data_IF_361273798496
#
_entry.id   IF_361273798496
#
_cell.length_a   1.000
_cell.length_b   1.000
_cell.length_c   1.000
_cell.angle_alpha   90.00
_cell.angle_beta   90.00
_cell.angle_gamma   90.00
#
_symmetry.space_group_name_H-M   'P 1'
#
loop_
_entity.id
_entity.type
_entity.pdbx_description
1 polymer ?
#
# COMPACT_ATOMS: atom_id res chain seq x y z
N UNK A 1 5.92 7.87 -19.32
CA UNK A 1 6.08 9.06 -18.42
C UNK A 1 7.73 10.07 -18.10
N UNK A 2 7.03 11.15 -17.95
CA UNK A 2 8.18 12.11 -18.19
C UNK A 2 9.05 12.12 -16.24
N UNK A 3 9.95 12.73 -16.60
CA UNK A 3 10.37 12.81 -14.62
C UNK A 3 9.87 13.69 -14.20
N UNK A 4 8.94 14.61 -14.34
CA UNK A 4 8.39 15.66 -13.26
C UNK A 4 7.36 14.51 -13.06
N UNK A 5 6.52 13.81 -13.72
CA UNK A 5 5.40 13.12 -13.14
C UNK A 5 5.68 12.12 -12.53
N UNK A 6 7.02 12.01 -12.55
CA UNK A 6 7.60 10.85 -11.56
C UNK A 6 8.02 11.50 -10.10
N UNK A 7 8.24 12.50 -10.56
CA UNK A 7 8.37 13.29 -8.78
C UNK A 7 7.59 13.48 -8.20
N UNK A 8 6.36 14.36 -9.17
CA UNK A 8 5.06 14.09 -7.99
C UNK A 8 4.61 13.30 -7.94
N UNK A 9 4.42 11.95 -8.57
CA UNK A 9 3.44 10.86 -8.25
C UNK A 9 4.45 10.20 -6.72
N UNK A 10 5.65 10.48 -7.00
CA UNK A 10 6.26 9.59 -5.20
C UNK A 10 6.33 11.25 -4.45
N UNK A 11 6.31 12.32 -4.50
CA UNK A 11 6.37 13.08 -3.60
C UNK A 11 5.79 12.79 -2.33
N UNK A 12 5.97 13.34 -1.56
CA UNK A 12 6.37 12.92 0.08
C UNK A 12 6.42 11.06 0.28
N UNK A 13 6.77 10.87 -0.26
CA UNK A 13 6.96 9.15 0.06
C UNK A 13 8.59 8.86 0.26
N UNK A 14 8.29 7.66 1.09
CA UNK A 14 9.98 7.00 1.26
C UNK A 14 10.70 6.25 0.59
N UNK A 15 10.29 5.84 -0.17
CA UNK A 15 11.04 4.87 -1.48
C UNK A 15 11.79 5.84 -2.40
N UNK A 16 12.96 4.81 -2.10
CA UNK A 16 14.24 5.36 -2.91
C UNK A 16 14.02 6.02 -4.17
N UNK A 17 14.53 7.12 -4.16
CA UNK A 17 14.13 7.90 -5.84
C UNK A 17 15.08 7.00 -7.19
N UNK A 18 16.05 6.57 -6.96
CA UNK A 18 16.87 5.14 -7.57
C UNK A 18 15.39 4.45 -8.63
N UNK A 19 15.15 3.94 -7.52
CA UNK A 19 13.66 2.96 -8.09
C UNK A 19 12.26 3.49 -7.99
N UNK A 20 11.99 4.59 -8.12
CA UNK A 20 11.00 5.13 -8.05
C UNK A 20 10.23 5.07 -9.86
N UNK A 21 10.95 5.46 -10.86
CA UNK A 21 10.84 4.92 -12.07
C UNK A 21 10.68 3.28 -12.21
N UNK A 22 11.36 2.29 -11.80
CA UNK A 22 10.97 0.96 -11.81
C UNK A 22 9.66 0.41 -10.77
N UNK A 23 9.42 1.38 -9.62
CA UNK A 23 8.04 1.12 -8.95
C UNK A 23 7.19 1.11 -9.59
N UNK A 24 7.21 2.47 -10.22
CA UNK A 24 5.82 2.92 -10.99
C UNK A 24 5.82 2.09 -12.56
N UNK A 25 6.51 1.48 -13.10
CA UNK A 25 6.92 0.35 -13.84
C UNK A 25 6.35 -0.82 -13.43
N UNK A 26 6.49 -1.31 -12.63
CA UNK A 26 5.79 -2.19 -12.09
C UNK A 26 4.63 -1.95 -11.79
N UNK A 27 4.13 -1.28 -10.97
CA UNK A 27 2.35 -1.03 -10.34
C UNK A 27 1.87 -0.90 -11.76
N UNK A 28 2.02 -0.27 -12.77
CA UNK A 28 1.21 0.56 -14.40
C UNK A 28 1.34 -1.14 -14.62
N UNK A 29 2.48 -2.05 -15.00
CA UNK A 29 2.13 -3.40 -15.43
C UNK A 29 1.24 -4.25 -15.10
N UNK A 30 1.33 -4.24 -13.43
CA UNK A 30 0.21 -4.91 -12.92
C UNK A 30 -1.50 -4.38 -12.91
N UNK A 31 -1.53 -3.49 -12.72
CA UNK A 31 -3.27 -2.81 -13.36
C UNK A 31 -3.28 -3.07 -14.40
N UNK A 32 -2.68 -3.02 -15.69
CA UNK A 32 -2.77 -3.57 -16.86
C UNK A 32 -3.27 -4.56 -17.21
N UNK A 33 -2.23 -5.97 -16.28
CA UNK A 33 -2.59 -7.23 -16.18
C UNK A 33 -3.80 -7.48 -15.51
N UNK A 34 -4.09 -7.05 -14.40
CA UNK A 34 -5.03 -7.18 -13.27
C UNK A 34 -5.92 -5.71 -13.60
N UNK A 35 -6.54 -5.81 -14.35
CA UNK A 35 -7.63 -4.23 -14.14
C UNK A 35 -8.72 -4.34 -12.96
N UNK A 36 -8.99 -5.00 -12.24
CA UNK A 36 -9.55 -5.18 -10.98
C UNK A 36 -8.73 -4.32 -9.67
N UNK A 37 -7.50 -4.26 -9.79
CA UNK A 37 -6.07 -3.90 -8.96
C UNK A 37 -6.26 -2.48 -9.00
N UNK A 38 -6.62 -1.68 -8.39
CA UNK A 38 -6.51 -0.24 -8.29
C UNK A 38 -5.33 0.37 -7.38
N UNK A 39 -4.81 1.25 -7.81
CA UNK A 39 -3.64 1.76 -7.37
C UNK A 39 -4.51 2.91 -6.06
N UNK A 40 -3.91 2.91 -5.08
CA UNK A 40 -4.43 3.67 -4.07
C UNK A 40 -3.07 4.33 -2.92
N UNK A 41 -3.43 5.68 -2.93
CA UNK A 41 -2.07 5.96 -2.19
C UNK A 41 -2.86 6.76 -0.83
N UNK A 42 -2.30 6.62 0.32
CA UNK A 42 -2.25 7.42 1.66
C UNK A 42 -1.15 7.40 2.56
N UNK A 43 -1.22 8.20 3.33
CA UNK A 43 -0.42 8.99 4.27
C UNK A 43 -0.45 8.43 5.27
N UNK A 44 0.87 7.57 5.49
CA UNK A 44 1.15 6.96 7.18
C UNK A 44 2.39 7.51 7.71
N UNK A 45 2.29 7.80 8.64
CA UNK A 45 3.43 8.74 9.38
C UNK A 45 3.91 9.83 8.80
N UNK A 46 2.99 10.48 8.12
CA UNK A 46 3.25 11.99 7.42
C UNK A 46 4.23 11.81 5.95
N UNK A 47 4.60 10.09 5.38
CA UNK A 47 4.91 9.79 4.20
C UNK A 47 3.72 9.21 3.13
N UNK A 48 3.89 9.69 2.32
CA UNK A 48 3.13 8.78 1.30
C UNK A 48 3.33 7.27 0.65
N UNK A 49 2.61 6.39 1.35
CA UNK A 49 2.25 4.70 1.34
C UNK A 49 1.30 5.03 -0.24
N UNK A 50 1.95 3.22 -0.72
CA UNK A 50 1.42 2.86 -2.02
C UNK A 50 0.70 1.50 -1.84
N UNK A 51 -0.54 1.72 -2.11
CA UNK A 51 -1.01 0.26 -1.96
C UNK A 51 -1.63 -0.02 -3.35
N UNK A 52 -1.89 -1.50 -3.65
CA UNK A 52 -2.80 -1.70 -4.59
C UNK A 52 -4.19 -2.42 -4.24
N UNK A 53 -5.71 -2.10 -4.17
CA UNK A 53 -6.39 -3.00 -3.50
C UNK A 53 -7.79 -3.75 -4.95
N UNK A 54 -7.93 -4.73 -4.96
CA UNK A 54 -8.67 -4.88 -5.88
C UNK A 54 -9.13 -6.43 -5.55
N UNK A 55 -9.42 -7.13 -6.31
CA UNK A 55 -10.58 -8.55 -6.68
C UNK A 55 -9.50 -9.11 -8.15
N UNK A 56 -8.91 -10.13 -7.57
CA UNK A 56 -8.74 -11.21 -8.42
C UNK A 56 -9.06 -12.85 -9.14
N UNK A 57 -9.31 -13.07 -10.03
CA UNK A 57 -10.27 -14.13 -10.44
C UNK A 57 -9.47 -15.26 -9.72
N UNK A 58 -9.84 -16.37 -8.60
CA UNK A 58 -9.56 -17.40 -8.64
C UNK A 58 -10.55 -18.49 -9.14
N UNK A 59 -10.21 -19.59 -9.41
CA UNK A 59 -10.94 -21.17 -9.88
C UNK A 59 -10.71 -22.34 -8.93
N UNK A 60 -11.81 -22.05 -8.42
CA UNK A 60 -12.31 -23.22 -7.27
C UNK A 60 -13.47 -24.04 -8.00
N UNK A 61 -13.25 -25.65 -7.34
CA UNK A 61 -14.63 -26.33 -8.00
C UNK A 61 -14.92 -25.91 -9.04
N UNK A 62 -14.51 -25.52 -10.35
CA UNK A 62 -15.26 -25.91 -11.72
C UNK A 62 -15.86 -24.36 -11.30
N UNK A 63 -15.73 -23.31 -10.52
CA UNK A 63 -16.50 -21.87 -10.67
C UNK A 63 -14.92 -20.95 -10.61
N UNK A 64 -15.42 -19.86 -11.32
CA UNK A 64 -14.47 -18.33 -10.89
C UNK A 64 -15.15 -17.53 -9.54
N UNK A 65 -14.74 -17.77 -8.90
CA UNK A 65 -14.49 -16.19 -7.69
C UNK A 65 -13.68 -15.51 -7.83
N UNK A 66 -14.54 -13.91 -7.27
CA UNK A 66 -13.46 -12.80 -7.23
C UNK A 66 -12.72 -12.68 -5.74
N UNK A 67 -11.93 -12.94 -5.81
CA UNK A 67 -11.48 -12.47 -4.87
C UNK A 67 -10.72 -11.40 -4.03
N UNK A 68 -11.18 -10.66 -3.11
CA UNK A 68 -10.46 -9.55 -2.82
C UNK A 68 -8.95 -9.50 -2.12
N UNK A 69 -8.14 -8.86 -2.52
CA UNK A 69 -6.59 -8.88 -2.33
C UNK A 69 -6.06 -7.39 -2.09
N UNK A 70 -5.43 -7.35 -1.14
CA UNK A 70 -4.20 -5.85 -0.92
C UNK A 70 -3.26 -6.43 -0.82
N UNK A 71 -2.50 -5.22 -1.62
CA UNK A 71 -0.65 -5.41 -1.96
C UNK A 71 -0.12 -3.77 -0.93
N UNK A 72 0.64 -4.56 -0.19
CA UNK A 72 0.76 -3.04 0.29
C UNK A 72 2.43 -3.01 0.49
N UNK A 73 2.90 -2.04 -0.12
CA UNK A 73 4.62 -2.18 -0.67
C UNK A 73 5.01 -1.27 0.35
N UNK A 74 5.96 -1.60 1.07
CA UNK A 74 7.13 -1.05 2.29
C UNK A 74 7.96 0.03 1.15
N UNK A 75 8.19 0.98 2.75
CA UNK A 75 8.64 1.76 2.13
C UNK A 75 10.36 1.68 1.21
N UNK A 76 10.77 0.02 1.76
CA UNK A 76 12.30 -0.36 1.38
C UNK A 76 11.72 -1.31 -0.12
N UNK A 77 11.28 -1.04 -0.45
CA UNK A 77 10.56 -1.80 -1.83
C UNK A 77 11.59 -1.12 -2.84
N UNK A 78 11.73 -2.06 -3.83
CA UNK A 78 11.47 -3.22 -4.08
C UNK A 78 12.61 -4.26 -3.19
N UNK A 79 13.60 -3.90 -2.73
CA UNK A 79 14.56 -4.43 -1.76
C UNK A 79 13.95 -5.79 -1.25
N UNK A 80 13.16 -5.06 -0.42
CA UNK A 80 11.74 -6.08 0.37
C UNK A 80 10.89 -6.27 -0.62
N UNK A 81 10.15 -8.09 -0.23
CA UNK A 81 9.42 -8.09 -0.72
C UNK A 81 7.98 -7.34 -0.81
N UNK A 82 6.77 -7.10 -1.32
CA UNK A 82 5.63 -6.44 -0.97
C UNK A 82 4.34 -7.33 0.43
N UNK A 83 3.80 -6.65 0.88
CA UNK A 83 2.92 -7.29 1.73
C UNK A 83 1.62 -7.56 0.99
N UNK A 84 1.00 -9.03 0.79
CA UNK A 84 -0.33 -9.18 0.24
C UNK A 84 -1.01 -9.40 1.47
N UNK A 85 -2.64 -9.20 1.56
CA UNK A 85 -3.35 -9.71 2.03
C UNK A 85 -4.70 -10.29 1.50
N UNK A 86 -5.64 -11.38 1.92
CA UNK A 86 -6.89 -11.02 1.70
C UNK A 86 -7.60 -10.49 2.25
N UNK A 87 -8.99 -9.68 1.92
CA UNK A 87 -9.94 -8.60 2.67
C UNK A 87 -10.93 -9.76 2.68
N UNK A 88 -10.84 -10.65 3.50
CA UNK A 88 -12.52 -11.37 3.58
C UNK A 88 -12.76 -11.31 5.32
N UNK A 89 -14.12 -11.29 5.38
CA UNK A 89 -14.58 -10.87 6.87
C UNK A 89 -13.86 -11.64 7.85
N UNK A 90 -13.89 -10.86 9.33
CA UNK A 90 -13.18 -11.42 9.99
C UNK A 90 -13.93 -12.92 10.80
N UNK A 91 -13.28 -13.66 10.61
CA UNK A 91 -13.85 -15.36 11.28
C UNK A 91 -13.98 -16.16 9.68
N UNK A 92 -14.37 -15.74 8.60
CA UNK A 92 -14.20 -16.15 7.40
C UNK A 92 -13.29 -16.87 6.70
N UNK A 93 -11.93 -17.03 7.72
CA UNK A 93 -11.05 -17.82 6.91
C UNK A 93 -9.91 -18.34 8.20
N UNK A 94 -9.78 -19.69 7.75
CA UNK A 94 -8.49 -20.61 8.62
C UNK A 94 -7.64 -20.54 8.19
N UNK A 95 -6.23 -20.43 9.04
CA UNK A 95 -5.21 -19.99 8.13
C UNK A 95 -4.43 -21.77 7.64
N UNK A 96 -3.94 -21.02 6.62
CA UNK A 96 -3.38 -22.13 5.58
C UNK A 96 -1.59 -22.17 6.14
N UNK A 97 -1.00 -23.33 4.99
CA UNK A 97 0.36 -23.47 5.55
C UNK A 97 1.42 -21.80 4.86
N UNK A 98 0.59 -21.21 3.77
CA UNK A 98 1.20 -20.07 4.18
C UNK A 98 0.63 -18.69 3.75
N UNK A 99 -1.06 -18.73 4.25
CA UNK A 99 -2.11 -17.69 5.24
C UNK A 99 -2.39 -18.01 5.73
N UNK A 100 -2.06 -16.97 7.27
CA UNK A 100 -2.44 -16.63 8.10
C UNK A 100 -3.79 -16.20 8.27
N UNK A 101 -4.55 -16.75 9.44
CA UNK A 101 -5.99 -16.35 9.73
C UNK A 101 -6.59 -14.84 9.37
N UNK A 102 -5.59 -14.13 9.58
CA UNK A 102 -6.31 -12.50 9.46
C UNK A 102 -5.97 -12.32 7.95
N UNK A 103 -5.60 -13.26 6.73
CA UNK A 103 -5.36 -12.69 5.33
C UNK A 103 -4.35 -12.76 4.71
N UNK A 104 -3.01 -12.30 5.91
CA UNK A 104 -1.71 -12.15 5.84
C UNK A 104 -0.92 -13.20 5.07
N UNK A 105 -0.65 -12.97 3.95
CA UNK A 105 0.44 -13.97 2.64
C UNK A 105 1.82 -14.37 3.20
N UNK A 106 2.40 -15.52 3.29
CA UNK A 106 3.64 -15.67 3.59
C UNK A 106 4.29 -15.73 2.22
N UNK A 107 4.58 -14.57 1.79
CA UNK A 107 5.11 -14.10 0.36
C UNK A 107 6.55 -15.06 0.39
N UNK A 108 7.53 -14.90 1.01
CA UNK A 108 8.97 -15.76 0.50
C UNK A 108 8.55 -17.25 0.24
N UNK A 109 7.69 -17.59 1.03
CA UNK A 109 7.40 -19.27 0.80
C UNK A 109 6.33 -19.29 -0.98
N UNK A 110 5.63 -18.39 -0.92
CA UNK A 110 4.30 -18.58 -2.30
C UNK A 110 5.66 -18.11 -3.35
N UNK A 111 6.08 -17.04 -3.08
CA UNK A 111 7.10 -16.55 -4.53
C UNK A 111 8.39 -15.77 -3.94
N UNK A 112 9.59 -16.77 -4.45
CA UNK A 112 11.43 -15.92 -4.33
C UNK A 112 11.29 -14.69 -4.63
N UNK A 113 11.35 -13.97 -3.56
CA UNK A 113 11.47 -12.22 -4.18
C UNK A 113 13.02 -12.23 -4.59
N UNK A 114 12.84 -11.91 -5.54
CA UNK A 114 14.16 -10.59 -5.51
C UNK A 114 14.25 -9.44 -5.92
N UNK A 115 15.29 -8.68 -6.11
CA UNK A 115 14.75 -6.58 -6.46
C UNK A 115 15.20 -6.73 -7.77
N UNK A 116 16.16 -7.90 -8.29
CA UNK A 116 16.37 -7.68 -9.85
C UNK A 116 15.40 -7.81 -10.86
N UNK A 117 14.60 -8.88 -10.66
CA UNK A 117 13.88 -9.70 -11.47
C UNK A 117 12.85 -10.13 -10.84
N UNK A 118 12.14 -10.12 -9.75
CA UNK A 118 10.92 -10.41 -9.04
C UNK A 118 9.91 -9.50 -9.65
N UNK A 119 8.72 -9.50 -9.90
CA UNK A 119 7.71 -8.77 -10.35
C UNK A 119 6.35 -8.88 -9.88
N UNK A 120 5.70 -7.81 -10.01
CA UNK A 120 4.66 -7.99 -8.88
C UNK A 120 3.08 -8.90 -9.53
N UNK A 121 3.04 -8.87 -10.82
CA UNK A 121 2.75 -10.17 -11.86
C UNK A 121 2.89 -11.20 -11.18
N UNK A 122 3.96 -11.39 -11.37
CA UNK A 122 4.30 -12.86 -11.21
C UNK A 122 3.91 -13.23 -9.25
N UNK A 123 4.58 -12.69 -8.69
CA UNK A 123 3.90 -12.23 -7.21
C UNK A 123 2.10 -12.45 -7.44
N UNK A 124 1.24 -11.99 -7.90
CA UNK A 124 -0.06 -12.43 -7.91
C UNK A 124 -0.35 -13.65 -8.64
N UNK A 125 0.22 -14.33 -9.95
CA UNK A 125 -0.09 -14.96 -10.32
C UNK A 125 0.21 -16.49 -9.60
N UNK A 126 1.43 -16.55 -9.01
CA UNK A 126 1.90 -17.10 -8.03
C UNK A 126 0.73 -17.05 -6.35
N UNK A 127 0.01 -15.99 -6.14
CA UNK A 127 -1.01 -15.69 -5.14
C UNK A 127 -2.58 -16.99 -5.52
N UNK A 128 -2.35 -16.37 -7.07
CA UNK A 128 -4.11 -17.21 -7.41
C UNK A 128 -3.54 -18.68 -7.41
N UNK A 129 -2.33 -18.75 -7.92
CA UNK A 129 -2.05 -20.75 -8.31
C UNK A 129 -2.42 -21.35 -6.88
N UNK A 130 -1.20 -20.53 -5.52
CA UNK A 130 -2.32 -21.21 -4.39
C UNK A 130 -2.99 -21.22 -4.54
N UNK A 131 -4.03 -19.66 -4.16
CA UNK A 131 -5.18 -20.01 -4.30
C UNK A 131 -5.80 -20.76 -4.80
N UNK A 132 -6.09 -21.34 -5.87
CA UNK A 132 -6.50 -22.13 -6.40
C UNK A 132 -6.34 -23.85 -6.23
N UNK A 133 -5.46 -24.08 -5.77
CA UNK A 133 -4.74 -24.98 -4.98
C UNK A 133 -5.48 -25.25 -3.28
N UNK A 134 -5.49 -24.17 -2.90
CA UNK A 134 -5.94 -23.99 -1.37
C UNK A 134 -6.31 -23.01 -1.26
N UNK A 135 -7.75 -22.93 -1.39
CA UNK A 135 -9.13 -22.34 -1.52
C UNK A 135 -9.19 -21.53 0.23
N UNK A 136 -9.39 -20.11 0.48
CA UNK A 136 -9.80 -19.78 1.87
C UNK A 136 -11.25 -20.56 1.90
N UNK A 137 -11.45 -21.10 3.53
CA UNK A 137 -12.66 -22.12 3.35
C UNK A 137 -13.99 -21.44 3.09
N UNK A 138 -14.22 -20.39 3.38
CA UNK A 138 -15.47 -20.28 2.76
C UNK A 138 -15.60 -18.94 1.33
N UNK A 139 -15.60 -20.38 0.80
CA UNK A 139 -16.30 -19.65 -0.82
C UNK A 139 -17.50 -18.87 -0.83
N UNK A 140 -18.48 -18.90 0.52
CA UNK A 140 -19.61 -18.11 0.49
C UNK A 140 -19.36 -16.44 0.55
N UNK A 141 -18.02 -16.48 1.28
CA UNK A 141 -17.89 -14.79 1.44
C UNK A 141 -17.45 -14.07 -0.49
N UNK A 142 -16.98 -14.97 -1.15
CA UNK A 142 -16.80 -14.81 -2.19
C UNK A 142 -17.54 -14.84 -3.19
N UNK A 143 -17.78 -12.89 -4.08
CA UNK A 143 -18.78 -12.85 -5.40
C UNK A 143 -18.28 -14.37 -6.26
N UNK A 144 -19.50 -14.91 -6.81
CA UNK A 144 -19.04 -15.82 -8.04
C UNK A 144 -19.09 -14.99 -9.13
N UNK A 145 -18.06 -14.51 -10.22
CA UNK A 145 -17.98 -14.01 -11.05
C UNK A 145 -18.65 -14.40 -12.39
N UNK A 146 -19.60 -13.75 -12.37
CA UNK A 146 -20.34 -14.20 -13.64
C UNK A 146 -20.08 -13.76 -14.83
N UNK A 147 -19.04 -13.54 -15.29
CA UNK A 147 -18.75 -12.65 -16.77
C UNK A 147 -17.44 -13.29 -17.56
N UNK A 148 -17.41 -14.80 -17.63
CA UNK A 148 -16.37 -15.70 -18.76
C UNK A 148 -17.21 -16.69 -19.75
N UNK A 149 -18.09 -15.83 -20.51
CA UNK A 149 -18.95 -16.85 -21.35
C UNK A 149 -18.10 -16.70 -22.77
N UNK A 150 -16.81 -18.20 -22.98
CA UNK A 150 -16.47 -17.52 -24.05
C UNK A 150 -17.30 -17.58 -25.29
N UNK A 151 -17.14 -17.26 -26.33
CA UNK A 151 -18.02 -16.51 -27.50
C UNK A 151 -18.52 -17.90 -29.01
N UNK A 152 -19.83 -18.10 -28.53
CA UNK A 152 -20.24 -17.99 -30.11
C UNK A 152 -21.37 -18.52 -30.20
N UNK A 153 -22.72 -18.41 -31.17
CA UNK A 153 -22.87 -17.41 -32.26
C UNK A 153 -24.42 -17.83 -32.12
N UNK A 154 -25.00 -16.04 -32.87
CA UNK A 154 -26.24 -15.80 -32.86
C UNK A 154 -27.43 -16.55 -33.99
N UNK A 155 -28.43 -16.94 -33.52
CA UNK A 155 -29.30 -17.67 -34.55
C UNK A 155 -30.68 -17.39 -33.44
N UNK A 156 -31.31 -16.79 -34.15
CA UNK A 156 -32.93 -16.63 -34.62
C UNK A 156 -33.40 -17.31 -36.12
N UNK A 157 -34.74 -17.52 -36.12
CA UNK A 157 -35.71 -16.65 -35.93
C UNK A 157 -37.26 -18.39 -36.30
N UNK A 158 -38.28 -17.56 -36.24
CA UNK A 158 -38.94 -17.59 -34.98
C UNK A 158 -40.81 -18.51 -35.27
N UNK A 159 -41.56 -18.44 -34.50
CA UNK A 159 -42.54 -19.07 -34.69
C UNK A 159 -43.57 -18.54 -33.81
N UNK A 160 -44.67 -17.44 -33.91
CA UNK A 160 -46.16 -17.29 -32.99
C UNK A 160 -46.71 -18.35 -33.34
N UNK A 161 -48.18 -18.09 -33.26
CA UNK A 161 -48.59 -17.60 -32.19
C UNK A 161 -49.74 -18.64 -31.26
N UNK A 162 -50.53 -18.92 -29.86
CA UNK A 162 -51.75 -19.29 -29.89
C UNK A 162 -52.06 -19.27 -28.35
N UNK A 163 -52.59 -18.24 -27.55
CA UNK A 163 -53.90 -17.52 -27.56
C UNK A 163 -54.93 -19.42 -27.21
N UNK A 164 -54.87 -19.21 -25.77
CA UNK A 164 -56.44 -19.40 -25.03
C UNK A 164 -56.47 -20.22 -23.84
N UNK A 165 -56.60 -19.23 -22.49
CA UNK A 165 -57.91 -19.09 -22.16
C UNK A 165 -58.31 -20.33 -20.30
N UNK A 166 -58.72 -20.26 -19.67
CA UNK A 166 -59.34 -19.41 -18.64
C UNK A 166 -59.60 -19.75 -17.20
N UNK A 167 -59.43 -18.81 -16.35
CA UNK A 167 -60.05 -19.01 -15.35
C UNK A 167 -59.73 -20.45 -14.24
N UNK A 168 -59.70 -20.67 -12.66
CA UNK A 168 -60.70 -19.59 -11.76
C UNK A 168 -60.29 -19.66 -10.65
N UNK A 169 -59.83 -18.39 -9.88
CA UNK A 169 -60.80 -18.69 -8.26
C UNK A 169 -59.55 -19.28 -7.09
N UNK A 170 -59.86 -18.36 -6.01
CA UNK A 170 -59.63 -18.90 -4.71
C UNK A 170 -59.29 -17.71 -4.08
N UNK A 171 -59.74 -16.65 -3.12
CA UNK A 171 -60.16 -15.74 -2.29
C UNK A 171 -59.67 -16.53 -1.51
N UNK A 172 -59.00 -15.59 -0.07
CA UNK A 172 -59.50 -15.33 1.05
C UNK A 172 -58.50 -14.09 1.41
N UNK A 173 -59.33 -13.74 2.52
CA UNK A 173 -59.15 -12.23 3.11
C UNK A 173 -58.22 -12.16 4.46
N UNK A 174 -57.68 -11.00 4.57
CA UNK A 174 -57.00 -11.02 5.90
C UNK A 174 -56.48 -9.54 6.07
N UNK A 175 -56.91 -8.34 6.38
CA UNK A 175 -57.00 -7.27 6.35
C UNK A 175 -55.47 -6.68 7.90
N UNK A 176 -54.53 -6.35 8.09
CA UNK A 176 -54.31 -4.74 8.74
C UNK A 176 -52.99 -4.14 8.68
N UNK A 177 -52.91 -2.93 8.04
CA UNK A 177 -52.56 -1.95 8.69
C UNK A 177 -50.93 -1.64 8.73
N UNK A 178 -50.16 -0.87 7.75
CA UNK A 178 -49.22 -0.19 7.78
C UNK A 178 -49.19 0.91 8.77
N UNK A 179 -48.30 2.26 8.86
CA UNK A 179 -47.57 2.36 8.17
C UNK A 179 -45.78 2.76 8.95
N UNK A 180 -44.61 2.80 8.34
CA UNK A 180 -43.73 3.80 7.66
C UNK A 180 -42.63 3.51 7.15
N UNK A 181 -42.61 3.17 6.03
CA UNK A 181 -40.77 3.69 5.50
C UNK A 181 -41.05 4.71 3.56
N UNK A 182 -40.40 5.75 4.55
CA UNK A 182 -39.91 6.89 3.15
C UNK A 182 -38.72 6.28 2.67
N UNK A 183 -39.57 6.68 1.09
CA UNK A 183 -38.57 5.73 -0.14
C UNK A 183 -38.57 7.38 -1.25
N UNK A 184 -36.85 7.96 -1.15
CA UNK A 184 -37.06 8.84 -1.91
C UNK A 184 -37.17 8.46 -3.72
N UNK A 185 -37.83 9.72 -4.45
CA UNK A 185 -37.76 9.62 -5.19
C UNK A 185 -36.70 9.84 -6.44
N UNK A 186 -36.62 9.43 -7.46
CA UNK A 186 -35.59 10.00 -8.69
C UNK A 186 -36.48 10.80 -9.88
N UNK A 187 -36.49 11.78 -9.97
CA UNK A 187 -36.97 12.45 -11.42
C UNK A 187 -36.82 11.69 -12.59
N UNK A 188 -37.41 11.12 -13.85
CA UNK A 188 -37.42 10.79 -15.10
C UNK A 188 -37.48 12.04 -16.06
N UNK A 189 -36.79 12.45 -16.87
CA UNK A 189 -36.97 13.50 -17.60
C UNK A 189 -37.90 12.97 -19.15
N UNK A 190 -38.84 13.24 -19.20
CA UNK A 190 -39.74 13.59 -20.24
C UNK A 190 -38.84 13.80 -21.98
N UNK A 191 -39.44 12.86 -22.67
CA UNK A 191 -38.80 12.82 -24.32
C UNK A 191 -40.00 14.00 -24.59
N UNK A 192 -39.11 15.20 -25.55
CA UNK A 192 -40.82 15.96 -26.26
C UNK A 192 -40.11 15.86 -27.88
N UNK A 193 -40.75 15.77 -28.28
CA UNK A 193 -41.26 15.48 -29.90
C UNK A 193 -40.80 16.66 -31.00
N UNK A 194 -40.15 16.39 -31.65
CA UNK A 194 -40.01 17.43 -32.92
C UNK A 194 -40.71 17.98 -33.84
N UNK A 195 -41.59 19.24 -33.97
CA UNK A 195 -42.32 19.80 -34.88
C UNK A 195 -41.81 20.97 -35.43
N UNK A 196 -41.75 21.18 -37.13
CA UNK A 196 -41.21 22.07 -37.69
C UNK A 196 -42.01 22.98 -38.17
N UNK A 197 -41.81 23.73 -38.43
CA UNK A 197 -42.30 24.97 -39.31
C UNK A 197 -41.38 26.58 -39.10
N UNK A 198 -41.53 27.52 -39.76
CA UNK A 198 -40.88 27.70 -40.80
C UNK A 198 -39.91 29.06 -41.20
N UNK A 199 -38.66 29.15 -42.10
CA UNK A 199 -38.21 30.58 -42.18
C UNK A 199 -38.96 31.42 -42.41
N UNK A 200 -38.61 33.16 -41.78
CA UNK A 200 -38.00 33.74 -42.22
C UNK A 200 -38.17 35.20 -41.15
N UNK A 201 -37.57 35.72 -40.68
CA UNK A 201 -37.57 37.62 -39.94
C UNK A 201 -36.21 37.21 -38.81
N UNK A 202 -35.55 37.97 -39.04
CA UNK A 202 -34.96 38.82 -37.99
C UNK A 202 -34.22 38.20 -36.96
N UNK A 203 -32.71 38.06 -36.78
CA UNK A 203 -31.70 37.96 -36.26
C UNK A 203 -30.93 39.08 -35.07
N UNK A 204 -31.71 39.53 -34.48
CA UNK A 204 -31.51 40.89 -33.26
C UNK A 204 -31.99 40.03 -32.14
N UNK A 205 -32.85 38.79 -31.99
CA UNK A 205 -32.95 37.88 -30.21
C UNK A 205 -32.33 37.34 -29.67
N UNK A 206 -31.37 36.97 -30.37
CA UNK A 206 -30.38 35.65 -30.72
C UNK A 206 -29.05 36.11 -30.09
N UNK A 207 -28.50 37.22 -30.00
CA UNK A 207 -27.36 37.75 -29.34
C UNK A 207 -27.42 37.97 -28.05
N UNK A 208 -28.45 38.52 -27.50
CA UNK A 208 -28.80 38.72 -26.10
C UNK A 208 -29.34 38.19 -25.55
N UNK A 209 -29.27 36.60 -25.66
CA UNK A 209 -30.04 35.17 -25.27
C UNK A 209 -28.37 34.87 -24.97
N UNK A 210 -27.21 34.86 -25.78
CA UNK A 210 -26.19 34.01 -25.65
C UNK A 210 -25.43 34.95 -25.11
N UNK A 211 -25.11 36.34 -25.18
CA UNK A 211 -24.51 37.17 -23.63
C UNK A 211 -24.93 36.77 -22.70
N UNK A 212 -26.35 36.38 -21.99
CA UNK A 212 -26.70 36.22 -21.14
C UNK A 212 -26.21 34.68 -20.77
N UNK A 213 -26.71 33.42 -21.33
CA UNK A 213 -25.48 32.17 -21.37
C UNK A 213 -24.24 32.42 -21.32
N UNK A 214 -23.56 32.90 -22.00
CA UNK A 214 -21.94 33.23 -21.80
C UNK A 214 -21.17 34.10 -20.53
N UNK A 215 -22.17 34.75 -20.13
CA UNK A 215 -21.97 35.66 -18.56
C UNK A 215 -22.60 34.38 -17.43
N UNK A 216 -23.55 33.88 -17.43
CA UNK A 216 -23.65 32.80 -16.54
C UNK A 216 -23.23 31.53 -16.92
N UNK A 217 -22.54 30.94 -17.94
CA UNK A 217 -21.09 30.40 -17.89
C UNK A 217 -20.27 30.89 -17.10
N UNK A 218 -19.33 32.41 -17.15
CA UNK A 218 -18.59 32.51 -16.60
C UNK A 218 -18.45 32.53 -15.43
N UNK A 219 -19.83 32.76 -14.78
CA UNK A 219 -20.04 32.68 -13.43
C UNK A 219 -20.22 31.89 -13.06
N UNK A 220 -20.59 30.27 -13.04
CA UNK A 220 -20.59 28.94 -13.06
C UNK A 220 -18.81 28.65 -13.04
N UNK A 221 -17.88 29.15 -13.99
CA UNK A 221 -16.87 28.63 -13.92
C UNK A 221 -15.91 29.56 -12.47
N UNK A 222 -16.31 30.86 -12.23
CA UNK A 222 -16.01 31.35 -11.07
C UNK A 222 -16.23 31.05 -9.80
N UNK A 223 -17.42 30.30 -9.75
CA UNK A 223 -17.99 29.96 -9.06
C UNK A 223 -17.09 28.25 -8.53
N UNK A 224 -16.97 27.75 -9.47
CA UNK A 224 -16.57 26.54 -9.51
C UNK A 224 -14.96 26.02 -9.17
N UNK A 225 -14.54 27.74 -9.21
CA UNK A 225 -12.86 27.89 -8.88
C UNK A 225 -13.41 28.46 -7.43
N UNK A 226 -13.91 28.74 -7.38
CA UNK A 226 -13.53 29.57 -5.82
C UNK A 226 -14.06 28.53 -4.39
N UNK A 227 -15.14 27.28 -5.01
CA UNK A 227 -15.45 26.55 -4.63
C UNK A 227 -13.95 25.43 -4.40
N UNK A 228 -13.32 25.16 -5.06
CA UNK A 228 -11.92 24.37 -5.23
C UNK A 228 -10.95 25.03 -4.18
N UNK A 229 -10.64 26.47 -4.78
CA UNK A 229 -10.15 27.27 -3.50
C UNK A 229 -10.56 27.07 -1.77
N UNK A 230 -11.91 27.02 -1.49
CA UNK A 230 -12.72 26.39 -0.30
C UNK A 230 -12.33 25.15 0.13
N UNK A 231 -12.52 24.71 -0.52
CA UNK A 231 -12.46 22.93 -0.64
C UNK A 231 -11.19 22.64 0.41
N UNK A 232 -9.85 23.86 -0.79
CA UNK A 232 -8.46 23.25 -0.67
C UNK A 232 -8.37 23.81 1.16
N UNK A 233 -8.74 25.07 1.41
CA UNK A 233 -8.33 25.93 2.55
C UNK A 233 -9.19 25.12 3.57
N UNK A 234 -10.13 24.36 3.64
CA UNK A 234 -10.83 23.68 4.57
C UNK A 234 -9.98 22.58 4.56
N UNK A 235 -9.27 21.54 3.83
CA UNK A 235 -8.22 20.68 4.20
C UNK A 235 -6.94 21.01 4.50
N UNK A 236 -6.24 22.22 4.62
CA UNK A 236 -5.38 22.63 5.28
C UNK A 236 -5.62 22.82 6.47
N UNK A 237 -6.20 22.86 7.42
CA UNK A 237 -6.97 23.88 8.46
C UNK A 237 -7.44 22.27 9.37
N UNK A 238 -8.02 21.39 8.50
CA UNK A 238 -7.54 20.04 9.01
C UNK A 238 -6.77 19.13 9.27
N UNK A 239 -5.55 19.77 7.94
CA UNK A 239 -4.65 18.85 8.11
C UNK A 239 -3.90 19.86 9.58
N UNK A 240 -3.93 21.17 9.43
CA UNK A 240 -3.01 21.71 10.66
C UNK A 240 -3.65 21.05 12.09
N UNK A 241 -4.95 21.13 12.19
CA UNK A 241 -5.61 20.98 13.45
C UNK A 241 -4.92 19.44 13.33
N UNK A 242 -5.18 18.33 13.08
CA UNK A 242 -4.40 16.79 13.39
C UNK A 242 -3.25 17.28 13.54
N UNK A 243 -2.44 17.80 12.56
CA UNK A 243 -0.77 17.97 13.60
C UNK A 243 -0.50 18.38 14.58
N UNK A 244 -1.33 19.69 14.95
CA UNK A 244 -1.69 20.21 16.62
C UNK A 244 -1.60 18.91 17.45
N UNK A 245 -2.53 17.92 17.47
CA UNK A 245 -3.14 17.04 18.07
C UNK A 245 -2.00 15.99 18.08
N UNK A 246 -1.28 15.73 17.23
CA UNK A 246 -0.28 14.39 17.17
C UNK A 246 0.57 15.35 17.72
N UNK A 247 1.40 16.46 17.43
CA UNK A 247 2.50 17.58 18.33
C UNK A 247 2.09 17.31 19.99
N UNK A 248 0.90 17.44 20.06
CA UNK A 248 0.49 17.59 21.58
C UNK A 248 1.01 16.06 22.24
N UNK A 249 0.39 14.92 21.62
CA UNK A 249 0.48 13.73 21.74
C UNK A 249 1.80 12.94 22.34
N UNK A 250 2.68 13.62 21.25
CA UNK A 250 4.00 13.07 21.21
C UNK A 250 4.82 14.19 22.36
N UNK A 251 4.21 15.09 22.46
CA UNK A 251 5.16 15.99 23.74
C UNK A 251 5.03 15.66 24.74
N UNK A 252 3.73 15.17 25.07
CA UNK A 252 2.50 14.15 26.65
C UNK A 252 3.98 12.80 26.36
N UNK A 253 4.03 12.05 25.40
CA UNK A 253 4.68 10.58 25.68
C UNK A 253 6.43 10.85 25.55
N UNK A 254 7.21 12.20 25.22
CA UNK A 254 8.04 12.32 25.58
C UNK A 254 8.71 12.83 26.79
N UNK A 255 7.58 13.45 27.42
CA UNK A 255 7.82 13.74 28.36
C UNK A 255 7.85 12.98 29.97
N UNK A 256 6.38 12.10 29.50
CA UNK A 256 6.34 10.66 30.45
C UNK A 256 7.41 10.11 30.36
N UNK A 257 8.10 9.62 29.27
CA UNK A 257 9.18 8.76 29.02
C UNK A 257 10.75 9.53 29.77
N UNK A 258 10.58 10.16 29.53
CA UNK A 258 12.11 11.53 30.24
C UNK A 258 11.53 11.71 31.85
N UNK A 259 10.47 11.58 32.36
CA UNK A 259 10.39 11.23 33.68
C UNK A 259 10.56 10.44 34.16
N UNK A 260 10.26 9.11 33.64
CA UNK A 260 10.36 7.28 34.01
C UNK A 260 11.79 6.85 33.47
N UNK A 261 12.50 7.72 32.54
CA UNK A 261 14.21 7.36 32.54
C UNK A 261 14.76 8.23 33.70
N UNK A 262 14.29 9.72 34.20
CA UNK A 262 14.78 9.85 35.31
C UNK A 262 14.07 9.40 36.42
N UNK A 263 13.53 8.59 36.98
CA UNK A 263 12.85 8.14 38.49
C UNK A 263 14.17 6.61 37.87
N UNK A 264 13.90 5.78 36.74
CA UNK A 264 15.12 4.71 37.18
C UNK A 264 16.61 4.99 37.09
N UNK A 265 16.87 6.62 37.02
CA UNK A 265 17.89 6.80 37.12
C UNK A 265 18.76 7.31 38.83
N UNK A 266 17.79 7.95 38.95
CA UNK A 266 17.67 8.09 40.37
C UNK A 266 17.29 6.71 41.44
N UNK A 267 16.82 5.78 41.26
CA UNK A 267 16.39 4.54 41.55
C UNK A 267 18.11 3.83 41.48
N UNK A 268 18.56 3.81 40.17
CA UNK A 268 19.78 3.07 39.80
C UNK A 268 20.88 3.51 40.92
N UNK A 269 21.25 5.21 40.76
CA UNK A 269 22.03 5.86 41.00
C UNK A 269 22.08 5.89 43.32
N UNK A 270 20.80 4.98 44.11
CA UNK A 270 20.85 4.64 45.13
C UNK A 270 21.00 3.28 45.31
N UNK A 271 21.30 2.37 44.53
CA UNK A 271 21.43 1.57 44.61
C UNK A 271 22.83 1.15 45.04
N UNK A 272 23.93 1.46 46.35
CA UNK A 272 24.99 1.05 46.12
C UNK A 272 25.66 0.03 45.61
N UNK A 273 26.23 -0.44 44.51
CA UNK A 273 27.07 -1.41 44.23
C UNK A 273 28.00 -1.67 44.66
N UNK A 274 27.92 -2.67 45.12
CA UNK A 274 28.60 -3.27 45.93
C UNK A 274 30.35 -3.48 44.75
N UNK A 275 31.58 -2.88 46.58
CA UNK A 275 32.92 -2.21 45.12
C UNK A 275 33.04 -4.21 44.90
N UNK A 276 33.07 -4.45 43.76
CA UNK A 276 33.12 -5.56 43.40
C UNK A 276 35.06 -5.17 42.86
N UNK A 277 35.42 -5.92 43.52
CA UNK A 277 36.99 -6.15 42.68
C UNK A 277 37.40 -7.15 41.79
N UNK A 278 37.20 -6.69 40.75
CA UNK A 278 37.36 -7.48 39.96
C UNK A 278 38.71 -7.99 39.90
N UNK A 279 39.30 -9.24 39.98
CA UNK A 279 40.06 -9.94 40.10
C UNK A 279 40.90 -9.54 38.79
N UNK A 280 41.95 -9.53 39.02
CA UNK A 280 42.91 -8.53 37.93
C UNK A 280 43.08 -8.81 36.45
N UNK A 281 43.43 -10.49 36.75
CA UNK A 281 43.09 -11.50 35.82
C UNK A 281 42.05 -11.21 35.03
N UNK A 282 41.06 -11.31 35.34
CA UNK A 282 39.61 -11.43 34.42
C UNK A 282 39.75 -9.71 33.66
N UNK A 283 39.86 -8.65 34.04
CA UNK A 283 40.32 -7.28 33.76
C UNK A 283 41.65 -7.60 32.47
N UNK A 284 42.79 -8.09 32.92
CA UNK A 284 43.72 -7.73 32.10
C UNK A 284 43.09 -8.98 30.38
N UNK A 285 42.43 -10.10 31.34
CA UNK A 285 41.92 -11.18 30.29
C UNK A 285 41.34 -10.34 28.87
N UNK A 286 39.98 -9.66 29.35
CA UNK A 286 39.12 -8.95 28.99
C UNK A 286 39.22 -8.16 28.06
N UNK A 287 40.50 -7.01 28.80
CA UNK A 287 41.38 -6.26 27.88
C UNK A 287 41.65 -6.30 26.70
N UNK A 288 42.78 -8.12 26.46
CA UNK A 288 43.40 -8.18 25.36
C UNK A 288 42.40 -9.09 24.86
N UNK A 289 41.17 -9.73 25.15
CA UNK A 289 39.96 -10.19 24.20
C UNK A 289 39.90 -8.76 23.44
N UNK A 290 39.36 -7.91 23.75
CA UNK A 290 38.69 -6.66 23.41
C UNK A 290 39.99 -5.97 22.63
N UNK A 291 41.00 -6.04 22.81
CA UNK A 291 42.35 -5.40 21.59
C UNK A 291 42.41 -6.44 20.52
N UNK A 292 42.05 -7.83 20.72
CA UNK A 292 42.10 -8.71 19.72
C UNK A 292 41.35 -8.77 18.85
N UNK A 293 39.94 -8.84 19.31
CA UNK A 293 38.70 -8.33 18.50
C UNK A 293 39.12 -7.51 17.67
N UNK A 294 38.98 -5.83 18.28
CA UNK A 294 39.27 -4.50 17.39
C UNK A 294 40.70 -4.79 16.65
N UNK A 295 41.51 -5.43 16.78
CA UNK A 295 42.79 -5.59 15.76
C UNK A 295 41.90 -6.52 14.49
N UNK A 296 41.28 -7.90 14.57
CA UNK A 296 40.87 -8.80 13.65
C UNK A 296 39.85 -8.24 12.78
N UNK A 297 38.97 -6.89 13.51
CA UNK A 297 37.71 -6.54 12.91
C UNK A 297 38.28 -5.34 11.85
N UNK A 298 39.81 -4.04 12.58
CA UNK A 298 40.24 -3.43 11.44
C UNK A 298 41.20 -4.21 10.21
N UNK A 299 41.32 -5.20 10.35
CA UNK A 299 41.96 -5.89 9.21
C UNK A 299 40.99 -6.47 8.42
N UNK A 300 40.40 -7.00 8.74
CA UNK A 300 38.77 -7.38 8.30
C UNK A 300 38.40 -5.91 7.25
N UNK A 301 38.42 -5.09 7.45
CA UNK A 301 37.83 -3.71 7.04
C UNK A 301 39.00 -3.10 5.90
N UNK A 302 40.15 -3.34 6.19
CA UNK A 302 41.20 -3.31 5.09
C UNK A 302 40.96 -4.13 4.13
N UNK A 303 41.12 -5.73 4.41
CA UNK A 303 40.77 -6.63 2.82
C UNK A 303 39.56 -6.53 2.71
N UNK A 304 38.41 -5.40 3.07
CA UNK A 304 37.03 -5.45 2.10
C UNK A 304 37.79 -4.37 1.35
N UNK A 305 37.91 -3.05 1.90
CA UNK A 305 38.29 -1.74 1.26
C UNK A 305 39.55 -2.01 0.53
N UNK A 306 40.42 -3.34 -0.01
CA UNK A 306 41.35 -3.66 -0.83
C UNK A 306 40.23 -4.46 -1.77
N UNK A 307 39.55 -5.66 -1.58
CA UNK A 307 38.96 -6.37 -2.22
C UNK A 307 37.39 -5.31 -3.65
N UNK A 308 37.30 -4.15 -2.87
CA UNK A 308 36.06 -3.02 -3.67
C UNK A 308 37.22 -1.75 -3.83
N UNK A 309 38.24 -2.42 -4.61
CA UNK A 309 39.57 -1.01 -5.06
C UNK A 309 39.41 -0.23 -4.73
N UNK A 310 39.13 0.40 -3.51
CA UNK A 310 39.17 1.79 -2.56
C UNK A 310 39.70 1.73 -2.13
N UNK A 311 41.49 0.69 -2.01
CA UNK A 311 42.83 1.11 -1.60
C UNK A 311 43.94 0.42 -2.72
N UNK A 312 44.73 1.26 -2.95
CA UNK A 312 45.88 0.82 -3.89
C UNK A 312 46.74 -0.67 -3.16
N UNK A 313 46.94 -1.02 -4.17
CA UNK A 313 47.99 -2.58 -3.36
C UNK A 313 48.89 -2.59 -2.18
N UNK A 314 49.33 -1.47 -2.73
CA UNK A 314 51.15 -0.74 -1.90
C UNK A 314 50.80 -0.46 -0.67
N UNK A 315 49.58 0.55 -0.42
CA UNK A 315 48.99 1.29 0.55
C UNK A 315 48.12 -0.20 1.64
N UNK A 316 47.58 -0.58 0.62
CA UNK A 316 46.88 -2.07 1.74
C UNK A 316 48.15 -2.58 2.61
N UNK A 317 49.14 -2.77 1.32
CA UNK A 317 50.24 -3.69 1.86
C UNK A 317 51.03 -2.84 3.44
N UNK A 318 51.11 -1.62 3.04
CA UNK A 318 51.65 -0.80 4.20
C UNK A 318 51.05 -0.75 5.32
N UNK A 319 49.61 -0.64 5.17
CA UNK A 319 48.71 -0.35 6.09
C UNK A 319 48.75 -1.10 6.80
N UNK A 320 49.01 -2.59 6.32
CA UNK A 320 48.58 -4.06 7.41
C UNK A 320 49.28 -4.34 8.15
N UNK A 321 51.06 -3.84 6.98
CA UNK A 321 52.11 -4.23 7.95
C UNK A 321 52.12 -3.41 9.26
N UNK A 322 52.39 -1.98 9.00
CA UNK A 322 52.47 -0.97 10.03
C UNK A 322 51.32 -1.28 11.42
N UNK A 323 50.16 -1.64 10.91
CA UNK A 323 49.05 -1.89 12.37
C UNK A 323 49.25 -3.21 13.13
N UNK A 324 49.95 -4.35 12.12
CA UNK A 324 50.25 -5.34 12.30
C UNK A 324 51.46 -5.43 13.48
N UNK A 325 52.60 -4.67 13.37
CA UNK A 325 53.66 -4.56 13.75
C UNK A 325 52.82 -3.49 15.13
N UNK A 326 52.04 -2.71 15.18
CA UNK A 326 52.23 -1.64 16.53
C UNK A 326 51.04 -2.91 17.03
N UNK A 327 49.67 -3.50 16.74
CA UNK A 327 49.41 -4.47 17.53
C UNK A 327 50.83 -5.47 18.35
N UNK A 328 51.25 -6.15 17.54
CA UNK A 328 52.24 -6.86 18.16
C UNK A 328 53.11 -6.04 19.37
N UNK A 329 53.94 -5.02 19.18
CA UNK A 329 54.39 -4.28 20.11
C UNK A 329 53.62 -3.92 21.47
N UNK A 330 52.51 -3.36 21.46
CA UNK A 330 51.68 -3.03 22.30
C UNK A 330 50.33 -4.18 22.59
N UNK A 331 50.56 -5.13 22.39
CA UNK A 331 49.35 -5.94 22.88
C UNK A 331 49.78 -7.12 23.09
N UNK A 332 50.66 -7.89 21.84
CA UNK A 332 51.41 -8.83 22.06
C UNK A 332 52.45 -9.04 22.81
N UNK A 333 53.79 -8.01 22.63
CA UNK A 333 55.16 -8.65 23.41
C UNK A 333 55.01 -8.22 24.76
N UNK A 334 54.27 -7.31 25.33
CA UNK A 334 54.25 -7.25 26.60
C UNK A 334 53.74 -8.41 27.65
N UNK A 335 53.27 -9.20 26.94
CA UNK A 335 52.55 -10.35 27.34
C UNK A 335 52.89 -11.78 27.12
N UNK A 336 54.22 -11.84 26.15
CA UNK A 336 55.66 -12.63 26.15
C UNK A 336 56.71 -12.79 27.17
N UNK A 337 56.58 -11.39 28.13
CA UNK A 337 57.76 -11.55 28.69
C UNK A 337 56.92 -12.35 30.20
#
# INVERSE_FOLDING_TARGET
MNQQQLILYFRNSRYEKTYHAHIYKLITQLCERFPTLIQQTSMVNNAKSIRIEGTVPIFVNQKYYDCPLRIFLPDSFPKNPPQAMLLLKPGSMVATQYVKANGVFDIQRIYTWNAAGATLIGLVENIIKYLNANPPITLESLTVSQNLSLGNPPSNPPSNPSNSQISNSGQIQGQNQDPHVIAQNVPQYPQMSSTQLPNNSQNISGELTNEKILSAQKRLAQLNKELRDAQNQVFYLELFENAKEITSNISSDLSKCCDDLQAELERANSVEVPEYIVPRDIGESAKLKSDSRAYQETLARFKQAFQAGKVPPEEYFASVRRFSQHYFKTTVLPHMK
#
